data_IF_155366384922
#
_entry.id   IF_155366384922
#
_cell.length_a   1.000
_cell.length_b   1.000
_cell.length_c   1.000
_cell.angle_alpha   90.00
_cell.angle_beta   90.00
_cell.angle_gamma   90.00
#
_symmetry.space_group_name_H-M   'P 1'
#
loop_
_entity.id
_entity.type
_entity.pdbx_description
1 polymer ?
#
# COMPACT_ATOMS: atom_id res chain seq x y z
N UNK A 1 18.93 24.02 -3.29
CA UNK A 1 18.22 24.88 -4.49
C UNK A 1 19.04 25.38 -5.63
N UNK A 2 18.51 25.39 -6.81
CA UNK A 2 19.48 26.27 -7.72
C UNK A 2 19.00 27.39 -7.97
N UNK A 3 20.12 28.12 -8.84
CA UNK A 3 19.39 29.85 -8.85
C UNK A 3 18.43 30.00 -9.71
N UNK A 4 17.88 29.21 -10.36
CA UNK A 4 17.06 28.63 -11.35
C UNK A 4 15.60 28.21 -10.37
N UNK A 5 15.22 28.13 -9.25
CA UNK A 5 14.11 27.60 -8.18
C UNK A 5 13.92 25.95 -8.71
N UNK A 6 15.06 25.56 -8.93
CA UNK A 6 15.12 24.12 -9.34
C UNK A 6 15.48 23.42 -7.79
N UNK A 7 15.07 22.51 -7.36
CA UNK A 7 15.41 21.80 -6.26
C UNK A 7 15.62 20.50 -6.70
N UNK A 8 17.01 19.98 -6.08
CA UNK A 8 17.67 18.27 -6.43
C UNK A 8 17.91 17.79 -5.27
N UNK A 9 17.20 16.61 -5.30
CA UNK A 9 17.48 15.77 -3.91
C UNK A 9 17.70 14.49 -4.40
N UNK A 10 18.84 14.22 -3.70
CA UNK A 10 18.78 12.45 -3.56
C UNK A 10 18.55 11.51 -2.61
N UNK A 11 17.85 10.26 -2.52
CA UNK A 11 18.04 9.43 -1.34
C UNK A 11 18.42 8.01 -1.99
N UNK A 12 19.22 7.26 -0.65
CA UNK A 12 19.71 6.29 -0.79
C UNK A 12 19.06 5.47 0.24
N UNK A 13 19.77 4.22 0.32
CA UNK A 13 19.54 3.37 1.73
C UNK A 13 20.65 2.48 1.97
N UNK A 14 21.68 2.41 2.16
CA UNK A 14 22.51 1.39 2.60
C UNK A 14 22.29 0.48 3.12
N UNK A 15 22.13 -0.46 2.96
CA UNK A 15 21.62 -2.38 3.67
C UNK A 15 23.20 -2.72 3.96
N UNK A 16 23.40 -3.26 4.94
CA UNK A 16 24.64 -3.61 5.58
C UNK A 16 24.91 -4.93 5.26
N UNK A 17 23.81 -5.50 4.97
CA UNK A 17 24.09 -7.13 3.95
C UNK A 17 24.38 -8.07 5.54
N UNK A 18 23.34 -8.22 6.74
CA UNK A 18 23.60 -9.09 7.72
C UNK A 18 22.12 -9.78 7.58
N UNK A 19 21.32 -9.46 7.08
CA UNK A 19 20.06 -10.72 6.62
C UNK A 19 20.46 -11.75 5.96
N UNK A 20 20.09 -12.76 6.57
CA UNK A 20 20.31 -13.93 5.69
C UNK A 20 19.35 -14.37 4.51
N UNK A 21 18.13 -13.60 4.37
CA UNK A 21 16.93 -13.29 3.28
C UNK A 21 18.12 -12.58 2.18
N UNK A 22 19.00 -11.76 2.68
CA UNK A 22 19.76 -11.11 0.78
C UNK A 22 20.83 -11.51 0.39
N UNK A 23 20.94 -13.17 0.66
CA UNK A 23 21.92 -13.46 0.42
C UNK A 23 22.83 -13.96 -1.16
N UNK A 24 22.17 -13.05 -1.98
CA UNK A 24 22.29 -12.71 -3.39
C UNK A 24 22.26 -11.51 -3.50
N UNK A 25 22.42 -10.65 -2.84
CA UNK A 25 22.27 -9.10 -3.38
C UNK A 25 23.88 -8.73 -2.91
N UNK A 26 24.10 -8.37 -4.52
CA UNK A 26 25.34 -7.74 -4.76
C UNK A 26 25.50 -6.05 -4.27
N UNK A 27 24.03 -5.81 -4.56
CA UNK A 27 24.20 -4.28 -4.32
C UNK A 27 24.00 -3.65 -2.74
N UNK A 28 24.97 -2.96 -3.00
CA UNK A 28 25.08 -2.12 -1.17
C UNK A 28 23.97 -0.87 -1.31
N UNK A 29 23.03 -0.87 -2.20
CA UNK A 29 21.79 0.04 -2.13
C UNK A 29 20.93 -0.75 -2.25
N UNK A 30 19.76 -0.80 -1.10
CA UNK A 30 18.34 -0.94 -0.82
C UNK A 30 17.13 -0.49 -1.36
N UNK A 31 17.65 0.70 -1.33
CA UNK A 31 17.18 1.59 -2.42
C UNK A 31 17.83 3.08 -2.47
N UNK A 32 16.97 3.66 -3.58
CA UNK A 32 17.60 4.71 -4.33
C UNK A 32 16.83 5.54 -5.24
N UNK A 33 16.99 6.89 -5.09
CA UNK A 33 16.34 7.68 -6.00
C UNK A 33 16.74 9.25 -6.12
N UNK A 34 16.63 9.50 -7.05
CA UNK A 34 16.65 11.74 -8.01
C UNK A 34 15.51 12.15 -7.78
N UNK A 35 15.43 13.31 -7.07
CA UNK A 35 14.13 14.01 -6.86
C UNK A 35 14.61 14.87 -7.52
N UNK A 36 14.20 15.73 -9.02
CA UNK A 36 14.02 17.27 -9.32
C UNK A 36 12.25 17.82 -9.05
N UNK A 37 12.22 18.72 -8.27
CA UNK A 37 11.29 19.82 -8.66
C UNK A 37 11.12 21.00 -8.21
N UNK A 38 10.38 21.72 -8.51
CA UNK A 38 9.99 23.03 -8.48
C UNK A 38 8.14 23.26 -8.28
N UNK A 39 7.93 24.52 -7.84
CA UNK A 39 6.34 24.91 -7.85
C UNK A 39 6.05 24.75 -9.01
N UNK A 40 6.52 25.64 -9.89
CA UNK A 40 5.97 25.50 -11.47
C UNK A 40 5.70 24.33 -12.35
N UNK A 41 6.33 23.28 -11.98
CA UNK A 41 6.90 22.42 -12.71
C UNK A 41 6.25 20.95 -11.79
N UNK A 42 6.27 21.17 -10.80
CA UNK A 42 5.82 20.00 -10.14
C UNK A 42 7.47 19.01 -9.32
N UNK A 43 7.32 17.91 -9.48
CA UNK A 43 8.18 16.82 -9.08
C UNK A 43 8.14 15.68 -10.28
N UNK A 44 9.37 15.68 -10.66
CA UNK A 44 9.78 13.89 -11.25
C UNK A 44 10.91 13.58 -10.20
N UNK A 45 10.54 12.27 -10.35
CA UNK A 45 11.30 11.40 -9.36
C UNK A 45 11.69 10.10 -10.37
N UNK A 46 13.01 9.82 -10.12
CA UNK A 46 13.91 8.72 -11.02
C UNK A 46 14.22 7.83 -10.12
N UNK A 47 13.29 6.80 -9.52
CA UNK A 47 13.55 5.33 -8.43
C UNK A 47 13.80 4.00 -9.27
N UNK A 48 15.32 4.10 -8.66
CA UNK A 48 16.50 2.98 -9.11
C UNK A 48 16.30 1.75 -8.66
N UNK A 49 15.61 1.76 -7.28
CA UNK A 49 15.55 0.52 -6.61
C UNK A 49 14.26 0.73 -5.59
N UNK A 50 13.46 -0.30 -5.29
CA UNK A 50 11.86 -0.36 -4.80
C UNK A 50 10.85 0.63 -5.59
N UNK A 51 10.84 -0.07 -6.60
CA UNK A 51 9.87 0.89 -7.67
C UNK A 51 8.40 0.87 -6.72
N UNK A 52 7.66 2.13 -7.59
CA UNK A 52 6.17 2.61 -7.00
C UNK A 52 5.44 2.85 -7.98
N UNK A 53 4.73 2.51 -8.65
CA UNK A 53 3.79 2.90 -9.72
C UNK A 53 2.56 3.94 -9.49
N UNK A 54 2.34 4.52 -9.90
CA UNK A 54 1.39 5.12 -9.62
C UNK A 54 -0.13 4.49 -8.52
N UNK A 55 -0.35 3.35 -9.03
CA UNK A 55 -1.53 2.71 -8.18
C UNK A 55 -0.84 2.22 -6.37
N UNK A 56 0.08 1.96 -6.78
CA UNK A 56 0.97 1.64 -5.70
C UNK A 56 1.49 2.84 -4.64
N UNK A 57 1.62 4.17 -5.42
CA UNK A 57 2.29 5.28 -4.20
C UNK A 57 0.79 5.89 -3.62
N UNK A 58 -0.97 4.85 -4.05
CA UNK A 58 -1.34 5.42 -3.13
C UNK A 58 -1.48 4.32 -1.30
N UNK A 59 -0.79 4.75 -0.66
CA UNK A 59 -0.53 4.28 0.32
C UNK A 59 -1.41 3.43 1.09
N UNK A 60 -1.44 1.95 1.63
CA UNK A 60 -2.09 1.14 2.32
C UNK A 60 -3.69 1.40 2.13
N UNK A 61 -4.43 0.43 2.47
CA UNK A 61 -5.67 0.16 2.67
C UNK A 61 -6.33 1.46 3.62
N UNK A 62 -7.61 1.98 3.34
CA UNK A 62 -8.47 2.64 4.64
C UNK A 62 -8.47 1.82 6.01
N UNK A 63 -8.37 0.61 6.20
CA UNK A 63 -8.07 0.18 7.74
C UNK A 63 -6.70 -0.13 7.92
N UNK A 64 -5.87 0.34 7.11
CA UNK A 64 -4.14 0.09 7.23
C UNK A 64 -3.31 -1.22 7.37
N UNK A 65 -3.81 -1.67 6.19
CA UNK A 65 -3.31 -2.83 5.62
C UNK A 65 -3.12 -4.63 6.87
N UNK A 66 -4.46 -4.47 7.27
CA UNK A 66 -5.11 -5.60 7.98
C UNK A 66 -4.98 -7.02 7.93
N UNK A 67 -4.84 -7.34 6.08
CA UNK A 67 -4.16 -8.42 5.44
C UNK A 67 -2.75 -8.54 6.14
N UNK A 68 -1.81 -7.33 6.23
CA UNK A 68 -0.33 -7.99 6.39
C UNK A 68 -0.44 -8.56 8.18
N UNK A 69 -1.12 -8.62 8.93
CA UNK A 69 -1.17 -9.39 10.03
C UNK A 69 -1.02 -11.12 9.81
N UNK A 70 -1.65 -11.30 8.81
CA UNK A 70 -1.59 -12.70 8.42
C UNK A 70 -1.11 -13.25 7.02
N UNK A 71 -0.35 -12.57 6.54
CA UNK A 71 0.17 -12.72 5.20
C UNK A 71 1.61 -13.55 5.33
N UNK A 72 1.45 -14.63 4.47
CA UNK A 72 2.66 -15.72 4.83
C UNK A 72 2.82 -16.66 5.97
N UNK A 73 1.38 -16.14 6.54
CA UNK A 73 1.47 -17.15 7.80
C UNK A 73 1.24 -18.72 7.92
N UNK A 74 2.51 -19.17 8.70
CA UNK A 74 2.31 -20.86 8.09
C UNK A 74 1.14 -21.44 9.72
N UNK A 75 0.58 -22.32 8.59
CA UNK A 75 -0.70 -22.61 9.95
C UNK A 75 -0.74 -23.83 10.27
N UNK A 76 -0.66 -24.35 11.20
CA UNK A 76 -0.72 -25.99 11.37
C UNK A 76 -1.80 -26.65 11.37
N UNK A 77 -2.70 -27.50 10.07
CA UNK A 77 -3.74 -27.97 8.99
C UNK A 77 -4.06 -27.27 7.74
N UNK A 78 -3.33 -26.48 7.54
CA UNK A 78 -2.86 -25.66 6.10
C UNK A 78 -2.09 -26.48 5.56
N UNK A 79 -2.34 -27.13 3.90
CA UNK A 79 -1.53 -27.81 2.90
C UNK A 79 -0.24 -26.28 2.91
N UNK A 80 -0.74 -25.19 2.93
CA UNK A 80 -0.08 -24.44 2.39
C UNK A 80 0.19 -23.51 3.19
N UNK A 81 0.87 -21.88 3.24
CA UNK A 81 0.73 -20.98 4.34
C UNK A 81 -0.19 -20.04 3.63
N UNK A 82 -0.63 -19.11 4.47
CA UNK A 82 -1.76 -18.49 3.69
C UNK A 82 -0.92 -17.17 2.98
N UNK A 83 -1.66 -17.35 1.90
CA UNK A 83 -1.52 -16.40 0.69
C UNK A 83 -1.31 -14.90 0.52
N UNK A 84 -0.74 -14.26 0.08
CA UNK A 84 -0.63 -12.70 -0.32
C UNK A 84 -2.18 -12.31 -0.33
N UNK A 85 -2.65 -11.60 0.25
CA UNK A 85 -3.79 -10.90 0.16
C UNK A 85 -4.35 -9.70 -0.20
N UNK A 86 -3.00 -9.14 -0.45
CA UNK A 86 -2.88 -7.52 -0.91
C UNK A 86 -3.21 -7.77 -2.71
N UNK A 87 -3.94 -6.55 -2.71
CA UNK A 87 -4.29 -6.43 -4.20
C UNK A 87 -3.20 -5.73 -5.31
N UNK A 88 -2.07 -5.20 -4.84
CA UNK A 88 -1.22 -4.59 -5.66
C UNK A 88 -0.22 -5.49 -6.22
N UNK A 89 0.23 -5.87 -7.47
CA UNK A 89 1.42 -6.10 -8.51
C UNK A 89 2.46 -5.20 -7.68
N UNK A 90 3.63 -5.96 -7.51
CA UNK A 90 4.75 -4.89 -7.11
C UNK A 90 5.28 -4.45 -8.18
N UNK A 91 5.56 -2.96 -8.90
CA UNK A 91 6.28 -2.43 -10.25
C UNK A 91 8.08 -3.06 -9.94
N UNK A 92 8.36 -3.32 -11.30
CA UNK A 92 10.30 -3.42 -11.06
C UNK A 92 10.70 -2.41 -11.29
N UNK A 93 11.87 -2.17 -10.64
CA UNK A 93 13.20 -1.21 -11.01
C UNK A 93 12.91 -0.28 -11.93
N UNK A 94 13.43 0.99 -11.61
CA UNK A 94 13.56 1.94 -12.64
C UNK A 94 12.65 3.11 -12.86
N UNK A 95 11.69 3.23 -11.91
CA UNK A 95 10.31 3.89 -12.55
C UNK A 95 10.68 5.35 -12.25
N UNK A 96 10.01 6.26 -13.28
CA UNK A 96 10.02 7.34 -13.57
C UNK A 96 8.63 7.74 -12.89
N UNK A 97 8.25 8.63 -11.55
CA UNK A 97 7.21 9.46 -11.61
C UNK A 97 7.15 10.35 -11.51
N UNK A 98 6.08 11.41 -12.00
CA UNK A 98 5.58 13.00 -11.90
C UNK A 98 4.68 13.09 -11.41
N UNK A 99 4.76 14.22 -10.70
CA UNK A 99 3.91 14.31 -9.70
C UNK A 99 3.56 15.64 -10.18
N UNK A 100 2.56 16.49 -10.88
CA UNK A 100 1.73 17.66 -11.28
C UNK A 100 2.34 18.76 -9.90
N UNK A 101 2.14 20.30 -10.52
CA UNK A 101 1.67 21.09 -9.34
C UNK A 101 0.33 21.11 -9.49
N UNK A 102 -0.13 21.70 -7.86
CA UNK A 102 -1.88 21.76 -8.06
C UNK A 102 -2.17 22.48 -9.33
N UNK A 103 -3.10 21.77 -9.66
CA UNK A 103 -3.82 22.15 -10.98
C UNK A 103 -5.27 23.15 -10.91
N UNK A 104 -5.65 22.55 -9.84
CA UNK A 104 -6.54 23.45 -9.25
C UNK A 104 -6.88 23.34 -7.88
N UNK A 105 -7.46 24.14 -7.00
CA UNK A 105 -7.24 24.05 -5.53
C UNK A 105 -7.34 22.32 -4.61
N UNK A 106 -6.16 21.76 -4.39
CA UNK A 106 -6.25 20.82 -3.29
C UNK A 106 -6.34 19.37 -4.98
N UNK A 107 -6.00 19.72 -6.12
CA UNK A 107 -6.19 18.34 -6.95
C UNK A 107 -4.80 18.64 -7.94
N UNK A 108 -4.09 17.28 -7.31
CA UNK A 108 -2.81 17.16 -7.83
C UNK A 108 -2.59 15.61 -8.88
N UNK A 109 -2.28 15.42 -10.29
CA UNK A 109 -2.17 14.50 -10.93
C UNK A 109 -0.66 13.73 -10.95
N UNK A 110 -0.59 12.65 -11.03
CA UNK A 110 0.49 11.78 -11.03
C UNK A 110 0.33 10.78 -12.36
N UNK A 111 1.99 10.64 -12.71
CA UNK A 111 2.32 10.10 -13.80
C UNK A 111 3.52 8.89 -13.31
N UNK A 112 3.38 7.66 -13.72
CA UNK A 112 4.25 6.73 -14.24
C UNK A 112 4.87 5.87 -14.99
N UNK A 113 5.91 5.79 -15.43
CA UNK A 113 6.63 5.36 -16.38
C UNK A 113 7.59 4.13 -16.12
N UNK A 114 7.47 2.60 -16.00
CA UNK A 114 8.82 1.56 -16.03
C UNK A 114 9.22 1.65 -17.25
N UNK A 115 10.54 2.02 -17.39
CA UNK A 115 10.86 1.54 -19.20
C UNK A 115 10.97 -0.37 -19.32
N UNK A 116 10.97 -0.58 -20.33
CA UNK A 116 10.74 -1.82 -20.93
C UNK A 116 12.88 -2.18 -20.44
N UNK A 117 12.38 -3.76 -19.68
CA UNK A 117 13.79 -4.47 -19.59
C UNK A 117 14.12 -5.77 -20.06
N UNK A 118 15.02 -6.40 -20.05
CA UNK A 118 14.76 -7.76 -20.45
C UNK A 118 13.91 -8.86 -20.54
N UNK A 119 13.52 -9.07 -21.29
CA UNK A 119 12.16 -9.94 -21.13
C UNK A 119 10.51 -9.33 -20.69
N UNK A 120 10.92 -7.94 -20.11
CA UNK A 120 9.53 -7.38 -19.31
C UNK A 120 8.87 -6.57 -20.38
N UNK A 121 8.49 -6.12 -20.85
CA UNK A 121 7.76 -4.52 -21.36
C UNK A 121 7.72 -3.46 -20.52
N UNK A 122 7.30 -2.51 -20.86
CA UNK A 122 7.47 -0.98 -20.49
C UNK A 122 5.89 -0.75 -19.84
N UNK A 123 6.01 -0.49 -18.41
CA UNK A 123 4.20 -0.30 -17.70
C UNK A 123 4.27 1.61 -17.03
N UNK A 124 2.99 1.95 -17.50
CA UNK A 124 2.43 2.80 -17.33
C UNK A 124 1.55 2.80 -16.21
N UNK A 125 1.25 4.56 -15.46
CA UNK A 125 0.09 4.74 -14.60
C UNK A 125 0.06 6.06 -14.70
N UNK A 126 -1.63 6.08 -14.13
CA UNK A 126 -1.52 7.64 -14.01
C UNK A 126 -2.66 7.56 -12.79
N UNK A 127 -2.62 8.79 -12.28
CA UNK A 127 -3.77 8.63 -10.76
C UNK A 127 -3.61 10.54 -10.52
N UNK A 128 -5.00 10.57 -9.61
CA UNK A 128 -5.41 11.56 -9.37
C UNK A 128 -5.11 11.90 -7.90
N UNK A 129 -4.90 12.94 -6.73
CA UNK A 129 -5.38 13.05 -5.59
C UNK A 129 -6.25 14.75 -5.04
N UNK A 130 -6.85 14.75 -4.57
CA UNK A 130 -7.83 15.80 -4.12
C UNK A 130 -7.83 15.91 -2.97
N UNK A 131 -7.62 17.28 -1.87
CA UNK A 131 -7.68 17.53 -1.41
C UNK A 131 -8.26 18.88 -1.15
N UNK A 132 -8.91 19.53 -1.77
CA UNK A 132 -9.28 20.80 -1.82
C UNK A 132 -10.58 20.91 -0.95
N UNK A 133 -11.57 20.49 -0.49
CA UNK A 133 -12.56 20.02 0.57
C UNK A 133 -12.02 19.82 2.05
N UNK A 134 -12.28 20.44 3.13
CA UNK A 134 -11.89 20.57 4.37
C UNK A 134 -12.09 18.74 4.98
N UNK A 135 -11.19 18.27 4.98
CA UNK A 135 -11.50 16.74 6.15
C UNK A 135 -11.39 15.93 5.16
N UNK A 136 -11.80 16.06 3.62
CA UNK A 136 -11.65 15.22 2.45
C UNK A 136 -10.15 14.89 2.02
N UNK A 137 -9.88 13.60 1.45
CA UNK A 137 -9.04 13.04 0.87
C UNK A 137 -9.32 12.04 -0.38
N UNK A 138 -9.52 12.44 -1.29
CA UNK A 138 -9.88 11.52 -2.83
C UNK A 138 -8.42 11.31 -3.50
N UNK A 139 -8.11 9.63 -4.08
CA UNK A 139 -7.35 8.99 -3.97
C UNK A 139 -8.38 8.00 -5.41
N UNK A 140 -7.49 8.09 -6.44
CA UNK A 140 -7.62 7.37 -7.68
C UNK A 140 -6.45 7.59 -8.57
N UNK A 141 -6.00 5.94 -8.71
CA UNK A 141 -4.77 5.72 -9.78
C UNK A 141 -5.07 4.63 -10.71
N UNK A 142 -4.62 4.40 -11.64
CA UNK A 142 -4.50 3.07 -12.68
C UNK A 142 -3.17 2.79 -12.94
N UNK A 143 -2.36 1.64 -12.65
CA UNK A 143 -1.13 1.48 -13.59
C UNK A 143 -0.80 0.30 -14.27
N UNK A 144 -0.57 0.31 -15.47
CA UNK A 144 0.10 -1.63 -15.84
C UNK A 144 1.15 -1.93 -14.89
N UNK A 145 1.36 -3.01 -14.41
CA UNK A 145 2.15 -3.45 -13.65
C UNK A 145 3.10 -4.72 -14.56
N UNK A 146 4.09 -4.41 -14.93
CA UNK A 146 4.79 -5.56 -15.84
C UNK A 146 5.66 -6.49 -15.32
N UNK A 147 5.45 -7.56 -14.84
CA UNK A 147 6.22 -8.81 -14.05
C UNK A 147 7.02 -9.43 -15.37
N UNK A 148 8.39 -10.09 -14.58
CA UNK A 148 8.67 -11.12 -15.39
C UNK A 148 7.86 -12.32 -15.89
N UNK A 149 6.82 -12.45 -15.62
CA UNK A 149 5.98 -13.07 -16.11
C UNK A 149 4.72 -13.00 -15.92
N UNK A 150 3.80 -13.75 -17.12
CA UNK A 150 2.28 -13.59 -17.06
C UNK A 150 1.61 -13.75 -15.75
N UNK A 151 1.88 -13.92 -14.96
CA UNK A 151 1.29 -14.18 -13.44
C UNK A 151 1.69 -13.15 -12.31
N UNK A 152 2.51 -12.34 -13.06
CA UNK A 152 2.98 -10.71 -12.07
C UNK A 152 2.78 -9.68 -13.18
N UNK A 153 2.41 -10.00 -14.27
CA UNK A 153 1.67 -9.13 -15.07
C UNK A 153 0.07 -8.76 -14.99
N UNK A 154 -0.26 -7.05 -15.18
CA UNK A 154 -1.61 -6.85 -14.94
C UNK A 154 -1.76 -5.83 -14.49
N UNK A 155 -3.25 -5.11 -14.31
CA UNK A 155 -3.47 -3.91 -14.15
C UNK A 155 -4.24 -3.67 -13.09
N UNK A 156 -3.32 -2.65 -11.97
CA UNK A 156 -3.75 -2.03 -11.15
C UNK A 156 -4.25 -0.73 -11.04
N UNK A 157 -5.35 -1.59 -10.20
CA UNK A 157 -6.16 0.16 -9.91
C UNK A 157 -6.40 0.49 -8.14
N UNK A 158 -6.50 1.34 -7.96
CA UNK A 158 -6.62 1.68 -6.28
C UNK A 158 -7.22 3.22 -6.39
N UNK A 159 -8.28 3.18 -5.32
CA UNK A 159 -9.48 4.46 -4.94
C UNK A 159 -8.88 4.08 -3.56
N UNK A 160 -8.91 5.23 -2.91
CA UNK A 160 -9.16 5.43 -1.59
C UNK A 160 -9.86 7.19 -1.15
N UNK A 161 -10.67 6.77 -0.13
CA UNK A 161 -11.62 7.98 0.17
C UNK A 161 -10.95 7.94 1.67
N UNK A 162 -10.88 8.94 2.09
CA UNK A 162 -10.91 9.48 4.19
C UNK A 162 -11.70 11.01 4.14
N UNK A 163 -12.70 11.07 4.96
CA UNK A 163 -13.53 11.76 5.36
C UNK A 163 -13.25 12.40 6.85
N UNK A 164 -12.96 13.67 7.19
CA UNK A 164 -12.75 13.79 8.83
C UNK A 164 -13.38 15.07 9.43
N UNK A 165 -14.68 14.69 9.79
CA UNK A 165 -15.52 15.10 10.66
C UNK A 165 -15.82 15.31 12.47
N UNK A 166 -15.21 16.44 12.47
CA UNK A 166 -14.86 16.43 14.23
C UNK A 166 -14.19 15.22 14.85
N UNK A 167 -14.69 14.37 15.62
CA UNK A 167 -13.98 13.65 16.00
C UNK A 167 -13.94 12.56 15.53
N UNK A 168 -14.59 12.68 14.37
CA UNK A 168 -14.46 10.90 13.41
C UNK A 168 -14.23 11.22 12.28
N UNK A 169 -13.30 10.30 11.88
CA UNK A 169 -12.27 9.62 10.63
C UNK A 169 -13.17 8.56 10.02
N UNK A 170 -13.99 8.51 8.66
CA UNK A 170 -14.04 7.47 7.83
C UNK A 170 -13.18 7.18 7.00
N UNK A 171 -13.31 5.80 6.52
CA UNK A 171 -12.41 5.81 5.96
C UNK A 171 -13.11 4.58 4.15
N UNK A 172 -12.64 4.51 3.56
CA UNK A 172 -12.98 3.66 2.46
C UNK A 172 -12.15 3.73 1.61
N UNK A 173 -11.54 2.10 0.90
CA UNK A 173 -10.50 1.85 -0.65
C UNK A 173 -11.16 0.44 -1.47
N UNK A 174 -11.28 0.55 -2.08
CA UNK A 174 -10.82 -0.25 -3.07
C UNK A 174 -9.70 -0.53 -4.06
N UNK A 175 -8.95 -1.78 -4.16
CA UNK A 175 -8.10 -2.13 -4.63
C UNK A 175 -8.37 -3.32 -5.81
N UNK A 176 -7.95 -3.18 -6.89
CA UNK A 176 -7.99 -4.07 -8.10
C UNK A 176 -6.74 -4.99 -8.59
N UNK A 177 -6.06 -5.79 -8.73
CA UNK A 177 -5.43 -6.59 -9.52
C UNK A 177 -5.87 -6.98 -10.55
N UNK A 178 -6.00 -6.68 -11.75
CA UNK A 178 -6.27 -7.89 -13.05
C UNK A 178 -5.48 -8.44 -13.42
N UNK A 179 -4.30 -10.04 -13.41
CA UNK A 179 -3.73 -10.62 -13.55
C UNK A 179 -3.71 -10.73 -15.26
N UNK A 180 -3.05 -10.48 -16.27
CA UNK A 180 -2.72 -10.86 -17.66
C UNK A 180 -3.13 -12.63 -18.07
N UNK A 181 -3.58 -13.24 -17.17
CA UNK A 181 -3.90 -14.73 -17.30
C UNK A 181 -5.53 -14.68 -17.91
N UNK A 182 -5.77 -15.22 -18.93
CA UNK A 182 -6.62 -15.99 -19.67
C UNK A 182 -8.05 -16.32 -18.64
N UNK A 183 -7.29 -16.78 -17.42
CA UNK A 183 -8.51 -17.44 -16.37
C UNK A 183 -8.73 -16.84 -15.35
N UNK A 184 -8.15 -15.74 -14.78
CA UNK A 184 -8.86 -15.34 -13.71
C UNK A 184 -8.18 -15.68 -12.34
N UNK A 185 -7.46 -16.53 -12.45
CA UNK A 185 -6.90 -17.19 -11.29
C UNK A 185 -5.99 -15.99 -9.85
N UNK A 186 -5.50 -15.41 -11.32
CA UNK A 186 -4.47 -14.41 -10.18
C UNK A 186 -5.16 -13.06 -9.99
N UNK A 187 -6.98 -12.83 -10.48
CA UNK A 187 -7.31 -11.52 -9.81
C UNK A 187 -7.00 -11.39 -8.63
N UNK A 188 -7.51 -10.08 -8.05
CA UNK A 188 -7.60 -9.60 -6.46
C UNK A 188 -8.18 -8.77 -6.62
N UNK A 189 -9.38 -8.57 -5.88
CA UNK A 189 -10.15 -7.53 -5.28
C UNK A 189 -9.95 -7.07 -3.91
N UNK A 190 -9.56 -6.61 -3.39
CA UNK A 190 -9.54 -5.94 -2.13
C UNK A 190 -10.59 -4.46 -1.72
N UNK A 191 -11.41 -5.01 -0.47
CA UNK A 191 -11.97 -3.83 -0.09
C UNK A 191 -12.07 -3.83 1.36
N UNK A 192 -11.48 -2.28 1.58
CA UNK A 192 -10.87 -1.57 3.24
C UNK A 192 -12.18 -0.95 4.01
N UNK A 193 -12.61 -1.20 4.85
CA UNK A 193 -13.40 0.07 5.59
C UNK A 193 -12.99 0.80 6.98
N UNK A 194 -12.73 2.19 7.37
CA UNK A 194 -12.51 2.29 8.71
C UNK A 194 -13.26 3.23 9.50
N UNK A 195 -13.48 3.29 10.96
CA UNK A 195 -13.75 4.13 11.29
C UNK A 195 -13.14 4.50 12.55
N UNK A 196 -12.50 5.63 12.56
CA UNK A 196 -11.34 6.28 13.85
C UNK A 196 -12.60 7.00 14.81
N UNK A 197 -12.29 7.20 15.61
CA UNK A 197 -13.26 8.15 16.81
C UNK A 197 -12.24 8.79 18.01
N UNK A 198 -11.98 9.72 17.60
CA UNK A 198 -10.82 10.55 18.39
C UNK A 198 -11.56 10.99 20.24
N UNK A 199 -11.65 10.11 20.88
CA UNK A 199 -12.01 9.91 22.27
C UNK A 199 -11.97 11.15 23.16
N UNK A 200 -10.50 11.64 22.69
CA UNK A 200 -10.19 12.42 23.41
C UNK A 200 -8.70 12.86 22.79
N UNK A 201 -7.98 13.95 23.49
CA UNK A 201 -6.58 14.62 22.70
C UNK A 201 -5.67 13.39 22.64
N UNK A 202 -5.54 13.08 23.88
CA UNK A 202 -5.06 11.50 23.90
C UNK A 202 -5.07 10.51 23.27
N UNK A 203 -6.31 10.26 23.57
CA UNK A 203 -6.73 8.82 23.35
C UNK A 203 -7.96 8.70 21.59
N UNK A 204 -7.62 7.62 21.05
CA UNK A 204 -8.40 7.18 19.88
C UNK A 204 -8.41 5.95 19.99
N UNK A 205 -9.91 5.16 19.04
CA UNK A 205 -10.00 4.56 18.90
C UNK A 205 -10.65 3.36 17.50
N UNK A 206 -9.70 2.76 16.69
CA UNK A 206 -10.50 2.23 15.47
C UNK A 206 -10.78 1.06 15.48
N UNK A 207 -12.16 1.04 14.47
CA UNK A 207 -12.62 -0.16 13.93
C UNK A 207 -12.24 -0.28 12.35
N UNK A 208 -11.72 -1.47 11.87
CA UNK A 208 -11.09 -1.67 10.39
C UNK A 208 -11.41 -3.30 10.27
N UNK A 209 -12.20 -2.70 8.84
CA UNK A 209 -12.65 -4.04 8.14
C UNK A 209 -11.94 -4.15 6.92
N UNK A 210 -11.40 -5.26 6.22
CA UNK A 210 -10.93 -5.63 4.64
C UNK A 210 -11.64 -7.04 4.42
N UNK A 211 -11.96 -7.23 3.22
CA UNK A 211 -12.51 -8.24 2.37
C UNK A 211 -11.56 -8.48 1.07
N UNK A 212 -10.67 -9.47 0.96
CA UNK A 212 -9.97 -9.92 -0.29
C UNK A 212 -11.01 -11.50 -0.64
N UNK A 213 -11.17 -10.63 -2.31
CA UNK A 213 -11.92 -11.83 -3.10
C UNK A 213 -10.58 -11.98 -4.10
N UNK A 214 -10.47 -13.24 -4.64
CA UNK A 214 -9.32 -14.03 -5.63
C UNK A 214 -10.73 -14.63 -6.81
N UNK A 215 -9.82 -14.58 -7.61
CA UNK A 215 -10.75 -14.69 -8.95
C UNK A 215 -11.10 -16.08 -9.18
N UNK A 216 -11.61 -16.56 -10.57
CA UNK A 216 -12.58 -17.82 -10.56
C UNK A 216 -12.07 -19.03 -9.98
N UNK A 217 -11.22 -19.06 -9.21
CA UNK A 217 -11.01 -20.54 -8.52
C UNK A 217 -11.04 -20.68 -6.73
N UNK A 218 -11.20 -19.45 -6.59
CA UNK A 218 -11.93 -18.92 -5.19
C UNK A 218 -13.37 -19.32 -5.04
N UNK A 219 -13.88 -20.05 -3.99
CA UNK A 219 -15.27 -19.68 -3.74
C UNK A 219 -15.85 -18.74 -2.51
N UNK A 220 -14.54 -18.22 -1.61
CA UNK A 220 -14.65 -17.55 -0.40
C UNK A 220 -14.06 -16.60 -0.45
N UNK A 221 -14.70 -15.49 0.53
CA UNK A 221 -14.16 -14.05 0.60
C UNK A 221 -13.09 -14.18 1.33
N UNK A 222 -11.93 -13.66 1.66
CA UNK A 222 -10.90 -13.69 3.24
C UNK A 222 -11.40 -12.52 3.73
N UNK A 223 -11.83 -12.50 4.95
CA UNK A 223 -12.43 -11.17 5.76
C UNK A 223 -11.78 -11.08 6.92
N UNK A 224 -10.85 -9.91 7.28
CA UNK A 224 -10.04 -9.32 8.58
C UNK A 224 -11.13 -8.38 8.82
N UNK A 225 -11.02 -7.84 10.02
CA UNK A 225 -11.46 -7.06 11.14
C UNK A 225 -10.70 -6.94 12.16
N UNK A 226 -10.47 -6.01 12.70
CA UNK A 226 -9.86 -5.14 13.79
C UNK A 226 -10.13 -4.40 14.25
N UNK A 227 -9.89 -4.41 16.23
CA UNK A 227 -10.16 -2.94 16.95
C UNK A 227 -8.73 -2.52 17.64
N UNK A 228 -8.66 -1.20 17.53
CA UNK A 228 -7.27 -0.75 17.59
C UNK A 228 -7.79 0.14 18.70
N UNK A 229 -6.52 0.57 19.45
CA UNK A 229 -6.55 1.94 20.06
C UNK A 229 -5.18 2.69 20.05
N UNK A 230 -4.75 4.35 20.24
CA UNK A 230 -3.84 4.93 20.33
C UNK A 230 -3.92 5.89 21.55
N UNK A 231 -2.91 5.60 22.70
CA UNK A 231 -3.18 6.34 24.00
C UNK A 231 -1.91 7.38 23.81
N UNK A 232 -1.74 8.70 23.82
CA UNK A 232 -0.64 9.50 24.15
C UNK A 232 -0.55 10.58 24.89
N UNK A 233 0.45 10.40 25.61
CA UNK A 233 0.37 11.55 26.99
C UNK A 233 1.98 11.12 27.70
N UNK A 234 2.86 12.41 27.60
CA UNK A 234 3.71 12.57 28.29
C UNK A 234 4.75 12.21 27.71
N UNK A 235 4.98 12.35 26.37
CA UNK A 235 5.87 11.44 25.34
C UNK A 235 5.99 9.91 25.39
N UNK A 236 4.92 9.30 25.97
CA UNK A 236 4.75 7.89 25.79
C UNK A 236 3.76 8.19 24.66
N UNK A 237 3.27 6.94 23.93
CA UNK A 237 2.43 6.30 23.08
C UNK A 237 2.11 5.02 23.24
N UNK A 238 0.87 4.49 24.24
CA UNK A 238 0.31 2.99 24.13
C UNK A 238 -0.32 2.89 23.17
N UNK A 239 -0.20 1.68 22.59
CA UNK A 239 -0.88 0.81 21.34
C UNK A 239 -1.49 -0.35 21.57
N UNK A 240 -2.47 -0.69 21.10
CA UNK A 240 -3.15 -2.29 21.05
C UNK A 240 -3.62 -2.53 19.78
N UNK A 241 -3.89 -3.48 19.40
CA UNK A 241 -4.84 -3.76 18.32
C UNK A 241 -5.08 -5.51 18.45
N UNK A 242 -6.27 -5.43 18.23
CA UNK A 242 -6.72 -7.05 18.03
C UNK A 242 -7.15 -7.32 16.48
N UNK A 243 -7.03 -8.13 16.35
CA UNK A 243 -6.98 -8.89 14.52
C UNK A 243 -7.92 -10.04 14.46
N UNK A 244 -8.61 -10.11 13.80
CA UNK A 244 -9.71 -11.35 13.45
C UNK A 244 -9.15 -11.86 12.01
N UNK A 245 -9.37 -12.70 11.44
CA UNK A 245 -9.55 -12.96 10.32
C UNK A 245 -10.08 -14.50 9.79
N UNK A 246 -10.74 -14.45 9.03
CA UNK A 246 -11.81 -15.76 8.41
C UNK A 246 -11.34 -15.97 6.83
N UNK A 247 -11.47 -17.01 6.59
CA UNK A 247 -11.12 -17.61 5.58
C UNK A 247 -9.98 -17.48 4.81
N UNK A 248 -8.75 -16.90 5.49
CA UNK A 248 -7.39 -16.35 5.11
C UNK A 248 -7.12 -17.21 3.65
N UNK A 249 -7.37 -18.10 3.24
CA UNK A 249 -6.61 -19.21 2.77
C UNK A 249 -8.00 -19.12 1.31
N UNK A 250 -8.78 -18.21 1.36
CA UNK A 250 -10.02 -18.49 0.57
C UNK A 250 -11.28 -19.60 0.41
N UNK A 251 -10.90 -20.62 1.33
CA UNK A 251 -11.44 -21.37 1.84
C UNK A 251 -12.49 -21.83 3.31
N UNK A 252 -12.86 -22.37 3.68
CA UNK A 252 -14.13 -22.35 4.74
C UNK A 252 -13.30 -23.50 5.55
N UNK A 253 -12.02 -23.59 5.42
CA UNK A 253 -11.22 -24.20 5.95
C UNK A 253 -10.67 -23.03 7.43
N UNK A 254 -11.41 -24.04 8.86
CA UNK A 254 -11.33 -23.16 10.00
C UNK A 254 -9.98 -23.10 10.56
N UNK A 255 -8.80 -24.11 10.25
CA UNK A 255 -7.40 -23.48 10.27
C UNK A 255 -6.92 -22.26 9.68
N UNK A 256 -7.54 -22.03 8.38
CA UNK A 256 -7.13 -20.58 8.02
C UNK A 256 -8.18 -19.02 9.15
N UNK A 257 -8.71 -19.74 9.82
CA UNK A 257 -9.53 -18.53 10.84
C UNK A 257 -8.27 -18.47 11.91
N UNK A 258 -7.77 -17.47 12.49
CA UNK A 258 -6.99 -16.82 12.93
C UNK A 258 -7.30 -15.54 13.70
N UNK A 259 -7.12 -15.45 15.00
CA UNK A 259 -6.90 -14.56 15.81
C UNK A 259 -5.01 -13.98 16.31
N UNK A 260 -4.90 -12.27 15.89
CA UNK A 260 -3.69 -11.81 16.26
C UNK A 260 -4.17 -10.72 17.68
N UNK A 261 -3.29 -10.44 18.70
CA UNK A 261 -3.28 -9.30 19.31
C UNK A 261 -2.32 -8.94 20.02
N UNK A 262 -1.88 -7.64 19.27
CA UNK A 262 -0.32 -6.80 19.63
C UNK A 262 -0.77 -5.42 21.02
N UNK A 263 0.51 -5.51 21.58
CA UNK A 263 0.12 -4.26 22.50
C UNK A 263 1.63 -3.95 22.15
N UNK A 264 1.90 -2.30 22.14
CA UNK A 264 3.23 -1.57 21.75
C UNK A 264 3.10 -0.35 23.19
N UNK A 265 4.49 -0.01 23.33
CA UNK A 265 4.63 0.96 23.74
C UNK A 265 5.88 1.61 23.26
N UNK A 266 5.99 3.27 22.84
CA UNK A 266 6.74 4.03 22.39
C UNK A 266 7.43 5.24 23.12
N UNK A 267 8.39 5.54 22.86
CA UNK A 267 8.86 6.56 24.07
C UNK A 267 9.45 7.39 22.79
N UNK A 268 9.22 9.07 22.92
CA UNK A 268 9.61 10.02 22.87
C UNK A 268 10.77 11.00 23.62
N UNK A 269 12.15 10.84 23.67
CA UNK A 269 12.72 11.21 23.75
C UNK A 269 13.67 13.14 23.48
#
# INVERSE_FOLDING_TARGET
ELDNGLNVSVSFVIDQGDDSSDATGTTPFDSHSVTISSDAMGSLQLIGEGGVSTASSIAGTAAGNLWDTFDQHTVTGLATAIPDLSQTGTPGDDVFMYTSPEIMDGLTATLSWEPQNTGIDSGTGWGINYTGMEGLTLQYAVADVVGATTLTSGDNTQMKATYAYGPVTVGYSVGDHDEETTDGSGDIEMTSMAVTYTVSDELSITYGQEESERGSTSSEVAEISAISFAYTAGGMTLSGKMTEGENLNYTTNTAADLEAWTLGASFAF
#
